data_IF_907182367561
#
_entry.id   IF_907182367561
#
_cell.length_a   1.000
_cell.length_b   1.000
_cell.length_c   1.000
_cell.angle_alpha   90.00
_cell.angle_beta   90.00
_cell.angle_gamma   90.00
#
_symmetry.space_group_name_H-M   'P 1'
#
loop_
_entity.id
_entity.type
_entity.pdbx_description
1 polymer ?
#
# COMPACT_ATOMS: atom_id res chain seq x y z
N UNK A 1 -15.06 -2.34 8.29
CA UNK A 1 -16.28 -2.34 7.78
C UNK A 1 -17.15 -0.92 8.91
N UNK A 2 -17.88 -0.20 8.74
CA UNK A 2 -18.83 0.87 9.36
C UNK A 2 -20.31 0.72 8.76
N UNK A 3 -21.50 -0.61 9.18
CA UNK A 3 -22.43 -0.28 8.38
C UNK A 3 -22.31 -0.78 6.95
N UNK A 4 -21.48 -1.32 6.50
CA UNK A 4 -21.28 -1.94 5.01
C UNK A 4 -21.19 -1.24 4.19
N UNK A 5 -20.40 -0.05 4.85
CA UNK A 5 -19.73 1.39 3.93
C UNK A 5 -18.10 0.39 3.81
N UNK A 6 -17.42 0.96 2.71
CA UNK A 6 -15.62 1.27 2.87
C UNK A 6 -15.12 1.80 3.10
N UNK A 7 -15.02 2.30 4.45
CA UNK A 7 -14.00 3.30 5.33
C UNK A 7 -12.76 3.64 4.10
N UNK A 8 -12.57 4.65 3.50
CA UNK A 8 -12.06 5.00 2.66
C UNK A 8 -11.05 5.89 3.65
N UNK A 9 -9.19 6.11 3.28
CA UNK A 9 -8.41 6.69 3.61
C UNK A 9 -8.03 8.00 2.74
N UNK A 10 -8.62 9.15 2.84
CA UNK A 10 -8.21 10.39 2.12
C UNK A 10 -6.96 11.23 2.66
N UNK A 11 -6.66 11.36 1.49
CA UNK A 11 -5.07 12.23 1.18
C UNK A 11 -5.02 13.34 0.75
N UNK A 12 -5.70 14.67 1.14
CA UNK A 12 -5.44 15.76 0.51
C UNK A 12 -3.73 15.93 0.59
N UNK A 13 -2.98 16.69 -0.74
CA UNK A 13 -1.95 16.65 -1.29
C UNK A 13 -2.16 18.38 -1.29
N UNK A 14 -0.66 19.43 -0.97
CA UNK A 14 -0.52 20.55 -1.62
C UNK A 14 0.81 20.35 -2.07
N UNK A 15 1.20 20.47 -2.85
CA UNK A 15 2.27 20.49 -3.78
C UNK A 15 2.75 22.00 -4.10
N UNK A 16 4.03 22.97 -3.62
CA UNK A 16 4.66 24.11 -4.39
C UNK A 16 5.58 23.19 -5.06
N UNK A 17 5.93 23.94 -6.28
CA UNK A 17 6.94 23.82 -7.61
C UNK A 17 7.50 24.85 -7.63
N UNK A 18 8.82 25.15 -7.35
CA UNK A 18 9.54 26.32 -7.31
C UNK A 18 10.41 25.53 -8.49
N UNK A 19 10.32 26.01 -9.66
CA UNK A 19 10.95 26.00 -10.84
C UNK A 19 11.51 27.81 -10.74
N UNK A 20 12.82 27.89 -11.74
CA UNK A 20 13.26 29.34 -11.76
C UNK A 20 11.88 30.01 -12.55
N UNK A 21 11.84 31.09 -11.73
CA UNK A 21 10.51 31.93 -12.42
C UNK A 21 9.16 31.35 -12.08
N UNK A 22 8.82 30.24 -11.80
CA UNK A 22 7.04 30.10 -11.99
C UNK A 22 7.13 29.19 -9.94
N UNK A 23 6.05 29.89 -9.67
CA UNK A 23 5.78 29.67 -8.31
C UNK A 23 4.25 29.37 -8.55
N UNK A 24 3.73 27.67 -9.06
CA UNK A 24 2.86 27.40 -8.76
C UNK A 24 2.40 26.45 -7.66
N UNK A 25 0.88 26.18 -7.56
CA UNK A 25 0.31 25.45 -6.32
C UNK A 25 -0.55 24.70 -6.77
N UNK A 26 -0.02 23.55 -6.79
CA UNK A 26 -1.33 22.08 -6.80
C UNK A 26 -1.77 21.96 -5.74
N UNK A 27 -3.19 21.36 -5.62
CA UNK A 27 -4.10 20.98 -4.85
C UNK A 27 -4.80 19.72 -5.44
N UNK A 28 -4.47 18.56 -4.71
CA UNK A 28 -5.57 17.47 -4.95
C UNK A 28 -5.84 16.42 -3.88
N UNK A 29 -6.68 15.74 -4.01
CA UNK A 29 -7.20 14.25 -3.51
C UNK A 29 -6.75 12.63 -3.89
N UNK A 30 -6.40 11.99 -2.99
CA UNK A 30 -6.45 10.66 -3.29
C UNK A 30 -7.45 10.13 -2.28
N UNK A 31 -7.68 8.77 -2.91
CA UNK A 31 -8.56 8.11 -1.51
C UNK A 31 -7.91 6.44 -2.05
N UNK A 32 -7.60 6.18 -0.92
CA UNK A 32 -7.31 4.65 -0.96
C UNK A 32 -7.92 3.73 0.19
N UNK A 33 -8.09 2.50 0.03
CA UNK A 33 -9.00 1.54 0.80
C UNK A 33 -8.22 0.64 1.39
N UNK A 34 -8.03 0.62 2.54
CA UNK A 34 -7.21 0.84 3.90
C UNK A 34 -7.18 -0.82 4.40
N UNK A 35 -6.70 -1.29 3.51
CA UNK A 35 -6.08 -2.91 3.29
C UNK A 35 -5.10 -3.04 4.35
N UNK A 36 -5.99 -3.91 5.74
CA UNK A 36 -5.36 -4.19 6.75
C UNK A 36 -4.52 -5.64 6.41
N UNK A 37 -2.50 -5.88 6.52
CA UNK A 37 -1.80 -6.75 6.23
C UNK A 37 -2.50 -8.35 5.84
N UNK A 38 -2.86 -8.61 6.82
CA UNK A 38 -3.70 -10.12 7.26
C UNK A 38 -4.69 -10.21 6.24
N UNK A 39 -5.67 -9.27 5.89
CA UNK A 39 -6.79 -9.59 5.09
C UNK A 39 -6.06 -9.41 3.26
N UNK A 40 -5.17 -8.75 3.28
CA UNK A 40 -5.16 -8.39 2.01
C UNK A 40 -3.69 -9.43 1.28
N UNK A 41 -3.05 -10.40 2.63
CA UNK A 41 -2.39 -11.31 2.24
C UNK A 41 -3.67 -12.92 2.08
N UNK A 42 -4.60 -12.78 2.93
CA UNK A 42 -5.62 -13.63 2.12
C UNK A 42 -6.30 -13.60 0.95
N UNK A 43 -6.16 -11.97 0.56
CA UNK A 43 -6.94 -11.68 -0.91
C UNK A 43 -5.94 -12.21 -2.16
N UNK A 44 -4.28 -12.47 -1.54
CA UNK A 44 -3.59 -12.42 -2.47
C UNK A 44 -3.37 -14.37 -2.69
N UNK A 45 -3.57 -15.10 -1.45
CA UNK A 45 -3.35 -16.07 -1.45
C UNK A 45 -4.57 -16.81 -2.46
N UNK A 46 -5.71 -16.09 -1.93
CA UNK A 46 -6.86 -16.75 -2.99
C UNK A 46 -6.86 -16.61 -4.17
N UNK A 47 -6.14 -15.85 -4.84
CA UNK A 47 -6.04 -15.18 -6.53
C UNK A 47 -4.63 -16.28 -6.58
N UNK A 48 -3.97 -16.22 -5.91
CA UNK A 48 -2.58 -17.32 -6.41
C UNK A 48 -2.48 -18.84 -5.97
N UNK A 49 -3.43 -19.14 -7.00
CA UNK A 49 -3.19 -21.08 -6.66
C UNK A 49 -2.07 -21.53 -5.67
N UNK A 50 -2.19 -22.27 -5.00
CA UNK A 50 -1.27 -22.58 -4.25
C UNK A 50 -0.09 -23.70 -5.30
N UNK A 51 1.09 -23.98 -5.10
CA UNK A 51 1.79 -23.43 -4.06
C UNK A 51 2.28 -22.27 -4.45
N UNK A 52 2.35 -20.83 -4.63
CA UNK A 52 2.88 -19.82 -4.57
C UNK A 52 3.49 -19.90 -3.47
N UNK A 53 5.08 -19.34 -3.78
CA UNK A 53 6.04 -18.63 -2.47
C UNK A 53 5.60 -17.54 -2.37
N UNK A 54 4.85 -17.09 -1.17
CA UNK A 54 4.41 -15.55 -0.88
C UNK A 54 5.86 -15.49 0.22
N UNK A 55 6.40 -13.77 0.13
CA UNK A 55 7.36 -13.76 1.15
C UNK A 55 6.82 -11.84 1.34
N UNK A 56 6.86 -11.23 2.28
CA UNK A 56 6.34 -9.99 3.20
C UNK A 56 7.43 -9.77 3.51
N UNK A 57 7.92 -8.14 3.02
CA UNK A 57 9.26 -7.37 3.77
C UNK A 57 8.45 -5.78 3.98
N UNK A 58 9.37 -5.84 5.18
CA UNK A 58 8.50 -3.97 5.44
C UNK A 58 9.91 -3.04 5.01
N UNK A 59 9.48 -2.09 4.49
CA UNK A 59 10.37 -0.93 3.93
C UNK A 59 11.78 -1.73 3.42
N UNK A 60 11.86 -2.63 2.60
CA UNK A 60 12.42 -3.50 1.66
C UNK A 60 13.66 -4.11 2.23
N UNK A 61 13.02 -4.61 4.24
CA UNK A 61 13.96 -5.40 4.80
C UNK A 61 12.65 -6.63 5.12
N UNK A 62 13.31 -7.95 5.70
CA UNK A 62 12.25 -8.80 6.31
C UNK A 62 11.58 -8.26 7.29
N UNK A 63 10.08 -8.77 7.64
CA UNK A 63 9.10 -8.17 8.22
C UNK A 63 9.17 -8.28 9.63
N UNK A 64 10.28 -9.12 10.07
CA UNK A 64 10.71 -9.05 11.51
C UNK A 64 11.76 -8.19 12.38
N UNK A 65 12.20 -7.37 10.76
CA UNK A 65 13.44 -6.17 11.05
C UNK A 65 13.13 -5.27 11.48
N UNK A 66 11.76 -4.67 10.78
CA UNK A 66 10.98 -3.86 11.10
C UNK A 66 9.53 -3.37 11.73
N UNK A 67 9.72 -2.57 13.02
CA UNK A 67 8.78 -2.85 13.68
C UNK A 67 7.13 -1.95 13.48
N UNK A 68 7.55 -1.00 12.91
CA UNK A 68 6.67 -0.26 12.21
C UNK A 68 6.35 0.35 10.75
N UNK A 69 6.25 -0.80 9.59
CA UNK A 69 6.67 -0.23 8.25
C UNK A 69 5.73 0.80 7.82
N UNK A 70 6.35 1.92 6.65
CA UNK A 70 6.00 2.93 6.25
C UNK A 70 5.18 2.00 4.80
N UNK A 71 5.57 0.54 4.40
CA UNK A 71 5.10 0.10 3.44
C UNK A 71 5.13 -1.43 3.73
N UNK A 72 4.37 -2.36 3.25
CA UNK A 72 4.28 -3.76 3.27
C UNK A 72 4.51 -4.40 1.82
N UNK A 73 5.24 -4.86 1.29
CA UNK A 73 5.69 -5.27 0.21
C UNK A 73 5.47 -6.76 -0.21
N UNK A 74 4.47 -7.08 -0.62
CA UNK A 74 3.97 -8.72 -1.09
C UNK A 74 4.96 -9.18 -2.29
N UNK A 75 5.79 -10.05 -1.94
CA UNK A 75 6.25 -10.58 -3.10
C UNK A 75 6.10 -12.68 -3.30
N UNK A 76 5.65 -12.42 -4.64
CA UNK A 76 4.52 -13.65 -4.74
C UNK A 76 5.53 -14.06 -5.86
N UNK A 77 5.90 -15.45 -5.81
CA UNK A 77 7.20 -16.42 -6.90
C UNK A 77 5.68 -17.31 -7.02
N UNK A 78 5.11 -17.31 -8.36
CA UNK A 78 4.82 -18.28 -9.15
C UNK A 78 5.19 -19.85 -9.21
N UNK A 79 4.83 -20.71 -8.90
CA UNK A 79 5.53 -22.00 -9.35
C UNK A 79 5.66 -22.45 -10.78
N UNK A 80 6.51 -22.64 -11.35
CA UNK A 80 6.12 -23.72 -12.77
C UNK A 80 5.99 -25.30 -12.81
#
# INVERSE_FOLDING_TARGET
MVRGQAVLVTLDYYIEIAEDGVNEKLEFRFWYYPHKLARFTEMLDEVFERPAVHRIYGDFRPLEEVSSPAFYIHMLQKQN
#
